data_IF_176273605045
#
_entry.id   IF_176273605045
#
_cell.length_a   1.000
_cell.length_b   1.000
_cell.length_c   1.000
_cell.angle_alpha   90.00
_cell.angle_beta   90.00
_cell.angle_gamma   90.00
#
_symmetry.space_group_name_H-M   'P 1'
#
loop_
_entity.id
_entity.type
_entity.pdbx_description
1 polymer ?
#
# COMPACT_ATOMS: atom_id res chain seq x y z
N UNK A 1 -46.57 -4.02 49.53
CA UNK A 1 -46.12 -4.41 50.75
C UNK A 1 -45.47 -5.44 51.52
N UNK A 2 -46.25 -6.50 51.47
CA UNK A 2 -45.81 -7.38 51.99
C UNK A 2 -44.79 -8.35 51.84
N UNK A 3 -43.80 -8.13 50.85
CA UNK A 3 -42.62 -8.62 50.59
C UNK A 3 -41.64 -7.47 51.15
N UNK A 4 -41.31 -6.68 51.44
CA UNK A 4 -40.89 -5.14 51.91
C UNK A 4 -40.73 -5.96 53.58
N UNK A 5 -42.20 -6.63 53.87
CA UNK A 5 -42.52 -6.56 55.29
C UNK A 5 -41.49 -8.06 55.82
N UNK A 6 -41.87 -9.08 55.20
CA UNK A 6 -41.41 -10.29 55.01
C UNK A 6 -39.75 -10.26 55.29
N UNK A 7 -39.17 -9.11 54.18
CA UNK A 7 -37.97 -9.43 54.86
C UNK A 7 -37.14 -8.49 55.99
N UNK A 8 -37.96 -7.72 56.69
CA UNK A 8 -37.71 -7.22 57.66
C UNK A 8 -37.37 -8.09 58.90
N UNK A 9 -38.36 -9.06 58.82
CA UNK A 9 -38.03 -10.12 60.27
C UNK A 9 -36.87 -10.92 59.94
N UNK A 10 -35.94 -11.29 58.18
CA UNK A 10 -35.31 -12.00 58.74
C UNK A 10 -33.73 -11.40 58.93
N UNK A 11 -33.83 -10.45 59.42
CA UNK A 11 -32.28 -9.53 59.94
C UNK A 11 -31.94 -8.99 58.85
N UNK A 12 -31.74 -9.16 57.63
CA UNK A 12 -31.31 -8.59 56.76
C UNK A 12 -31.80 -6.63 56.10
N UNK A 13 -30.50 -6.23 56.74
CA UNK A 13 -30.54 -4.74 57.22
C UNK A 13 -30.95 -4.35 55.44
N UNK A 14 -31.92 -3.40 55.37
CA UNK A 14 -32.70 -2.65 54.66
C UNK A 14 -31.07 -2.38 53.33
N UNK A 15 -30.11 -1.75 53.75
CA UNK A 15 -28.88 -0.90 53.63
C UNK A 15 -27.80 -2.01 52.43
N UNK A 16 -28.07 -3.12 52.75
CA UNK A 16 -27.64 -4.90 52.67
C UNK A 16 -28.13 -5.01 51.07
N UNK A 17 -29.30 -4.66 51.63
CA UNK A 17 -30.13 -5.06 50.09
C UNK A 17 -30.04 -4.04 49.39
N UNK A 18 -29.62 -3.01 49.41
CA UNK A 18 -29.63 -1.70 48.41
C UNK A 18 -28.01 -1.35 48.09
N UNK A 19 -27.21 -1.84 48.71
CA UNK A 19 -25.53 -2.14 47.91
C UNK A 19 -25.26 -3.48 47.44
N UNK A 20 -26.49 -4.58 47.36
CA UNK A 20 -26.32 -6.15 46.79
C UNK A 20 -27.06 -5.41 45.02
N UNK A 21 -28.39 -4.63 45.46
CA UNK A 21 -29.13 -4.34 43.92
C UNK A 21 -28.21 -3.27 43.11
N UNK A 22 -27.37 -2.63 43.82
CA UNK A 22 -26.39 -1.44 43.20
C UNK A 22 -25.01 -2.62 42.50
N UNK A 23 -24.68 -3.20 43.46
CA UNK A 23 -24.15 -4.07 42.95
C UNK A 23 -23.87 -4.96 41.82
N UNK A 24 -25.57 -5.55 42.07
CA UNK A 24 -26.00 -6.10 40.68
C UNK A 24 -26.43 -5.43 39.33
N UNK A 25 -26.84 -4.09 39.99
CA UNK A 25 -27.09 -3.16 38.48
C UNK A 25 -26.01 -2.58 37.96
N UNK A 26 -25.08 -2.66 38.55
CA UNK A 26 -23.91 -2.11 37.84
C UNK A 26 -22.93 -3.05 37.20
N UNK A 27 -22.89 -4.20 37.94
CA UNK A 27 -22.27 -5.86 37.24
C UNK A 27 -23.59 -5.79 35.50
N UNK A 28 -24.53 -5.55 35.74
CA UNK A 28 -25.82 -5.72 34.54
C UNK A 28 -25.24 -4.76 33.20
N UNK A 29 -24.68 -3.39 33.87
CA UNK A 29 -24.72 -2.78 33.03
C UNK A 29 -23.48 -2.85 32.50
N UNK A 30 -22.41 -3.16 32.90
CA UNK A 30 -21.19 -3.62 32.47
C UNK A 30 -21.47 -4.89 31.51
N UNK A 31 -22.00 -5.69 31.68
CA UNK A 31 -21.94 -6.65 30.99
C UNK A 31 -22.98 -6.72 29.38
N UNK A 32 -23.48 -5.62 29.10
CA UNK A 32 -24.79 -5.25 28.46
C UNK A 32 -24.16 -4.15 27.29
N UNK A 33 -23.13 -3.08 28.15
CA UNK A 33 -22.65 -2.07 27.67
C UNK A 33 -22.26 -2.23 26.20
N UNK A 34 -21.63 -3.58 25.50
CA UNK A 34 -21.48 -4.10 23.98
C UNK A 34 -22.47 -3.91 22.94
N UNK A 35 -23.41 -4.06 23.94
CA UNK A 35 -25.14 -4.50 23.08
C UNK A 35 -25.49 -3.37 22.88
N UNK A 36 -25.37 -2.63 23.69
CA UNK A 36 -26.33 -1.36 24.15
C UNK A 36 -25.51 -0.41 22.86
N UNK A 37 -24.36 -0.02 23.10
CA UNK A 37 -23.41 0.55 22.13
C UNK A 37 -23.61 0.13 20.60
N UNK A 38 -23.81 -0.63 20.40
CA UNK A 38 -23.67 -1.10 18.92
C UNK A 38 -25.10 -1.06 18.39
N UNK A 39 -26.18 -1.35 19.30
CA UNK A 39 -27.71 -0.87 18.95
C UNK A 39 -27.48 0.63 19.10
N UNK A 40 -27.17 1.83 19.56
CA UNK A 40 -27.25 2.92 20.06
C UNK A 40 -26.56 3.08 18.20
N UNK A 41 -25.30 3.04 17.90
CA UNK A 41 -24.23 3.32 17.07
C UNK A 41 -25.33 2.80 15.31
N UNK A 42 -26.11 2.20 15.63
CA UNK A 42 -26.76 1.63 14.89
C UNK A 42 -27.76 2.68 14.11
N UNK A 43 -28.43 2.85 15.18
CA UNK A 43 -29.61 4.26 14.98
C UNK A 43 -28.57 5.55 14.95
N UNK A 44 -27.81 5.87 14.53
CA UNK A 44 -27.13 7.34 14.42
C UNK A 44 -26.74 7.04 13.03
N UNK A 45 -25.87 5.55 12.54
CA UNK A 45 -25.50 5.51 11.29
C UNK A 45 -27.21 5.65 10.46
N UNK A 46 -28.07 5.18 11.02
CA UNK A 46 -29.34 5.61 9.85
C UNK A 46 -29.93 6.74 10.16
N UNK A 47 -29.60 7.68 11.14
CA UNK A 47 -30.04 8.97 11.32
C UNK A 47 -28.66 9.81 10.51
N UNK A 48 -27.75 9.78 10.88
CA UNK A 48 -26.62 11.10 10.76
C UNK A 48 -25.87 10.44 9.07
N UNK A 49 -26.65 9.08 8.71
CA UNK A 49 -25.78 8.82 7.70
C UNK A 49 -24.62 8.61 7.09
N UNK A 50 -22.79 8.39 7.98
CA UNK A 50 -21.78 8.59 7.93
C UNK A 50 -21.32 8.33 6.83
N UNK A 51 -21.88 6.64 6.64
CA UNK A 51 -21.55 5.75 5.64
C UNK A 51 -23.12 5.31 5.25
N UNK A 52 -23.38 5.06 3.73
CA UNK A 52 -24.28 4.06 3.06
C UNK A 52 -23.72 3.30 1.81
N UNK A 53 -24.80 2.40 1.95
CA UNK A 53 -24.77 1.00 1.37
C UNK A 53 -24.03 1.60 -0.28
N UNK A 54 -22.63 1.43 -0.73
CA UNK A 54 -21.88 1.61 -1.82
C UNK A 54 -21.22 2.37 -1.46
N UNK A 55 -21.38 2.60 -0.59
CA UNK A 55 -19.63 4.31 -0.34
C UNK A 55 -18.38 2.91 -0.27
N UNK A 56 -17.40 3.45 -0.64
CA UNK A 56 -15.76 3.11 -0.54
C UNK A 56 -15.31 3.52 0.89
N UNK A 57 -15.01 2.84 1.99
CA UNK A 57 -14.41 3.27 3.17
C UNK A 57 -13.32 2.81 3.65
N UNK A 58 -12.69 3.06 4.51
CA UNK A 58 -11.46 2.54 5.19
C UNK A 58 -11.72 3.15 6.74
N UNK A 59 -11.67 1.86 7.79
CA UNK A 59 -11.83 2.24 9.16
C UNK A 59 -11.11 1.36 9.95
N UNK A 60 -10.16 1.25 10.37
CA UNK A 60 -8.72 0.82 11.31
C UNK A 60 -8.16 0.11 10.07
N UNK A 61 -7.35 -0.97 9.90
CA UNK A 61 -6.86 -1.69 8.66
C UNK A 61 -7.58 -2.22 7.47
N UNK A 62 -8.90 -2.39 7.76
CA UNK A 62 -9.85 -2.63 6.89
C UNK A 62 -10.13 -1.62 6.06
N UNK A 63 -10.35 -2.01 4.57
CA UNK A 63 -10.75 -0.84 3.07
C UNK A 63 -11.70 -1.70 2.33
N UNK A 64 -12.63 -1.25 2.03
CA UNK A 64 -13.91 -1.48 0.90
C UNK A 64 -15.12 -0.85 0.78
N UNK A 65 -15.54 -1.82 0.06
CA UNK A 65 -17.14 -1.15 -0.19
C UNK A 65 -18.02 -1.60 0.85
N UNK A 66 -18.92 -0.50 1.29
CA UNK A 66 -20.29 -0.90 2.24
C UNK A 66 -21.07 -2.13 1.85
N UNK A 67 -21.08 -2.92 1.80
CA UNK A 67 -22.44 -4.11 1.53
C UNK A 67 -23.78 -3.92 1.96
N UNK A 68 -23.78 -3.92 3.29
CA UNK A 68 -24.72 -4.32 4.74
C UNK A 68 -24.51 -3.47 5.57
N UNK A 69 -25.86 -2.41 5.76
CA UNK A 69 -26.02 -2.15 7.01
C UNK A 69 -27.00 -3.28 8.13
N UNK A 70 -26.86 -3.59 8.95
CA UNK A 70 -27.41 -4.02 10.00
C UNK A 70 -27.69 -3.78 11.20
N UNK A 71 -28.34 -3.99 12.29
CA UNK A 71 -28.51 -3.07 13.33
C UNK A 71 -27.28 -3.28 14.72
N UNK A 72 -26.44 -4.49 14.35
CA UNK A 72 -25.15 -4.18 15.45
C UNK A 72 -24.01 -4.36 14.67
N UNK A 73 -24.00 -4.53 13.26
CA UNK A 73 -22.84 -4.94 12.26
C UNK A 73 -22.74 -3.90 11.42
N UNK A 74 -22.03 -3.71 10.05
CA UNK A 74 -22.12 -3.49 9.14
C UNK A 74 -21.01 -4.27 8.11
N UNK A 75 -21.31 -4.70 7.31
CA UNK A 75 -20.47 -5.79 6.16
C UNK A 75 -20.04 -4.93 5.17
N UNK A 76 -18.61 -4.62 4.97
CA UNK A 76 -17.40 -4.13 3.74
C UNK A 76 -17.34 -5.48 3.16
N UNK A 77 -17.30 -4.90 1.89
CA UNK A 77 -16.51 -5.88 0.85
C UNK A 77 -14.87 -5.45 0.47
N UNK A 78 -14.11 -5.90 0.76
CA UNK A 78 -12.67 -5.88 0.37
C UNK A 78 -12.14 -5.97 -1.00
N UNK A 79 -11.29 -5.58 -1.69
CA UNK A 79 -10.98 -5.80 -3.29
C UNK A 79 -11.18 -7.12 -3.39
N UNK A 80 -10.73 -8.11 -2.59
CA UNK A 80 -10.44 -9.46 -2.60
C UNK A 80 -11.75 -9.99 -2.89
N UNK A 81 -12.80 -9.55 -2.64
CA UNK A 81 -14.48 -9.64 -2.13
C UNK A 81 -14.60 -10.50 -0.99
N UNK A 82 -13.33 -10.36 -0.20
CA UNK A 82 -13.49 -10.71 1.22
C UNK A 82 -14.70 -10.04 1.78
N UNK A 83 -15.60 -10.93 2.79
CA UNK A 83 -16.93 -10.06 3.48
C UNK A 83 -15.70 -9.51 4.94
N UNK A 84 -16.08 -8.32 5.98
CA UNK A 84 -15.56 -8.38 6.60
C UNK A 84 -16.93 -7.41 7.71
N UNK A 85 -17.11 -8.54 8.43
CA UNK A 85 -18.32 -7.52 9.52
C UNK A 85 -17.74 -6.98 10.74
N UNK A 86 -18.02 -5.80 10.77
CA UNK A 86 -17.87 -4.33 11.45
C UNK A 86 -18.46 -4.29 12.52
N UNK A 87 -18.74 -4.33 13.86
CA UNK A 87 -19.54 -3.99 14.56
C UNK A 87 -19.89 -2.54 14.62
N UNK A 88 -21.41 -2.30 14.98
CA UNK A 88 -21.48 -0.68 14.37
C UNK A 88 -21.24 0.46 15.21
N UNK A 89 -20.36 0.13 16.27
CA UNK A 89 -19.84 1.02 17.80
C UNK A 89 -18.60 1.24 16.97
N UNK A 90 -17.51 0.75 16.03
CA UNK A 90 -16.58 0.70 15.66
C UNK A 90 -16.99 2.37 14.61
N UNK A 91 -18.03 2.30 14.18
CA UNK A 91 -18.52 3.50 12.78
C UNK A 91 -18.36 4.85 13.79
N UNK A 92 -18.66 4.68 14.79
CA UNK A 92 -19.00 6.01 15.10
C UNK A 92 -17.89 6.27 16.42
N UNK A 93 -16.90 5.21 17.20
CA UNK A 93 -16.05 5.68 18.01
C UNK A 93 -14.34 5.53 17.58
N UNK A 94 -14.06 4.93 16.50
CA UNK A 94 -12.94 5.13 15.65
C UNK A 94 -13.01 5.97 14.37
N UNK A 95 -12.05 6.42 13.88
CA UNK A 95 -11.26 7.16 12.64
C UNK A 95 -11.80 5.98 11.47
N UNK A 96 -12.56 6.84 11.02
CA UNK A 96 -13.17 6.47 9.52
C UNK A 96 -13.10 7.80 8.81
N UNK A 97 -12.54 7.19 7.58
CA UNK A 97 -12.57 7.57 6.48
C UNK A 97 -13.38 7.34 4.89
N UNK A 98 -13.98 7.99 4.93
CA UNK A 98 -15.27 7.91 3.65
C UNK A 98 -14.87 8.37 2.57
N UNK A 99 -14.77 7.48 1.24
CA UNK A 99 -13.71 8.59 -0.38
C UNK A 99 -14.97 8.64 -1.10
N UNK A 100 -16.12 8.42 -0.38
CA UNK A 100 -17.11 8.60 -1.54
C UNK A 100 -18.15 9.47 -0.81
N UNK A 101 -18.13 9.83 -0.34
CA UNK A 101 -19.22 10.84 0.84
C UNK A 101 -19.94 11.92 0.16
N UNK A 102 -19.16 12.90 -0.31
CA UNK A 102 -19.46 13.98 -0.92
C UNK A 102 -19.23 14.13 -2.74
N UNK A 103 -18.25 13.59 -3.05
CA UNK A 103 -17.82 13.28 -3.97
C UNK A 103 -16.90 11.83 -4.28
N UNK A 104 -17.06 11.34 -5.47
CA UNK A 104 -15.79 9.95 -5.93
C UNK A 104 -14.23 10.64 -5.97
N UNK A 105 -14.35 12.50 -6.54
CA UNK A 105 -13.26 12.60 -6.87
C UNK A 105 -11.81 12.25 -6.17
N UNK A 106 -11.25 11.59 -6.78
CA UNK A 106 -9.87 11.14 -5.98
C UNK A 106 -8.66 12.06 -6.48
N UNK A 107 -7.52 12.40 -5.33
CA UNK A 107 -6.32 12.85 -5.91
C UNK A 107 -5.13 11.71 -5.79
N UNK A 108 -4.98 11.77 -6.87
CA UNK A 108 -3.66 10.87 -7.51
C UNK A 108 -2.22 11.92 -7.43
N UNK A 109 -1.16 10.80 -6.68
CA UNK A 109 0.28 11.46 -6.89
C UNK A 109 0.83 10.80 -7.37
N UNK A 110 1.73 10.70 -8.87
CA UNK A 110 2.76 10.57 -9.49
C UNK A 110 4.20 10.52 -9.20
N UNK A 111 4.93 9.83 -8.35
CA UNK A 111 6.40 10.39 -8.11
C UNK A 111 7.24 10.02 -9.14
N UNK A 112 8.04 10.85 -9.66
CA UNK A 112 8.75 10.45 -10.79
C UNK A 112 10.49 10.72 -10.35
N UNK A 113 11.49 10.35 -10.29
CA UNK A 113 12.92 10.82 -10.37
C UNK A 113 13.42 11.11 -11.31
N UNK A 114 14.16 11.68 -11.78
CA UNK A 114 15.13 12.11 -13.27
C UNK A 114 16.62 12.07 -12.77
N UNK A 115 17.40 11.67 -13.83
CA UNK A 115 18.79 11.92 -13.95
C UNK A 115 19.38 13.55 -13.60
N UNK A 116 20.41 13.79 -12.83
CA UNK A 116 20.58 15.10 -12.68
C UNK A 116 21.41 15.42 -13.85
N UNK A 117 20.99 16.84 -14.22
CA UNK A 117 21.74 17.59 -15.39
C UNK A 117 20.48 17.29 -16.31
N UNK A 118 19.25 17.01 -16.03
CA UNK A 118 17.86 16.85 -17.21
C UNK A 118 17.03 18.31 -17.05
N UNK A 119 16.97 18.57 -18.23
CA UNK A 119 16.04 20.07 -18.22
C UNK A 119 14.67 19.56 -17.86
N UNK A 120 14.58 20.84 -16.56
CA UNK A 120 13.41 20.31 -15.56
C UNK A 120 12.30 20.87 -16.15
N UNK A 121 12.14 22.13 -17.73
CA UNK A 121 11.12 22.09 -17.69
C UNK A 121 10.64 21.64 -19.36
N UNK A 122 11.30 20.33 -19.61
CA UNK A 122 11.01 19.50 -20.44
C UNK A 122 10.36 18.40 -19.53
N UNK A 123 11.11 18.42 -18.62
CA UNK A 123 10.11 16.72 -17.58
C UNK A 123 9.22 17.20 -17.25
N UNK A 124 8.76 18.51 -16.90
CA UNK A 124 7.58 19.10 -16.40
C UNK A 124 6.49 18.97 -18.00
N UNK A 125 7.04 19.34 -18.82
CA UNK A 125 6.16 19.50 -19.92
C UNK A 125 5.57 18.49 -20.59
N UNK A 126 6.78 17.03 -20.32
CA UNK A 126 6.21 15.19 -20.82
C UNK A 126 5.38 15.02 -19.83
N UNK A 127 5.65 15.87 -18.06
CA UNK A 127 4.38 14.93 -17.40
C UNK A 127 3.17 15.60 -17.32
N UNK A 128 2.81 16.50 -17.90
CA UNK A 128 1.69 17.34 -18.47
C UNK A 128 1.08 16.45 -19.41
N UNK A 129 1.92 16.22 -20.55
CA UNK A 129 1.22 16.01 -21.85
C UNK A 129 0.58 14.28 -21.01
N UNK A 130 1.35 13.98 -20.30
CA UNK A 130 0.88 12.22 -20.16
C UNK A 130 -0.35 12.69 -19.46
N UNK A 131 -0.85 13.07 -18.64
CA UNK A 131 -1.64 13.65 -17.83
C UNK A 131 -2.92 14.53 -18.74
N UNK A 132 -2.75 15.17 -19.95
CA UNK A 132 -3.49 15.60 -20.37
C UNK A 132 -3.81 14.26 -21.70
N UNK A 133 -3.26 13.90 -21.81
CA UNK A 133 -3.38 12.45 -22.98
C UNK A 133 -4.54 11.61 -22.40
N UNK A 134 -4.34 11.16 -21.02
CA UNK A 134 -5.13 10.27 -20.15
C UNK A 134 -6.35 10.23 -20.11
N UNK A 135 -7.46 9.82 -20.90
CA UNK A 135 -8.73 10.00 -20.76
C UNK A 135 -9.54 9.94 -19.46
N UNK A 136 -8.82 9.38 -18.06
CA UNK A 136 -9.44 9.75 -16.88
C UNK A 136 -8.77 10.32 -16.16
N UNK A 137 -8.07 10.96 -16.59
CA UNK A 137 -7.41 12.29 -16.00
C UNK A 137 -8.21 13.67 -15.89
N UNK A 138 -8.94 14.26 -15.07
CA UNK A 138 -9.53 15.47 -15.10
C UNK A 138 -8.77 16.44 -15.12
N UNK A 139 -10.12 17.57 -16.69
CA UNK A 139 -9.16 18.23 -16.94
C UNK A 139 -9.47 19.56 -15.80
N UNK A 140 -10.43 19.58 -15.21
CA UNK A 140 -10.89 20.21 -13.67
C UNK A 140 -11.53 19.65 -12.17
N UNK A 141 -10.37 19.95 -11.27
CA UNK A 141 -8.61 20.37 -11.81
C UNK A 141 -8.00 20.00 -12.55
N UNK A 142 -7.54 20.96 -12.81
CA UNK A 142 -6.03 20.89 -13.92
C UNK A 142 -4.83 20.33 -12.99
N UNK A 143 -4.29 19.23 -13.94
CA UNK A 143 -3.20 18.40 -13.79
C UNK A 143 -1.43 19.23 -13.31
N UNK A 144 -1.38 19.14 -12.34
CA UNK A 144 0.01 19.94 -11.47
C UNK A 144 1.43 18.88 -11.41
N UNK A 145 2.44 19.78 -11.90
CA UNK A 145 3.67 19.34 -11.81
C UNK A 145 4.61 19.93 -10.81
N UNK A 146 5.37 19.47 -9.65
CA UNK A 146 5.62 19.96 -8.91
C UNK A 146 7.20 19.37 -9.05
N UNK A 147 8.18 20.29 -9.37
CA UNK A 147 9.69 20.03 -8.79
C UNK A 147 9.70 20.07 -7.10
N UNK A 148 9.87 18.68 -6.46
CA UNK A 148 9.93 18.92 -4.89
C UNK A 148 11.48 18.71 -4.38
N UNK A 149 12.35 18.33 -4.77
CA UNK A 149 13.75 18.61 -4.12
C UNK A 149 15.00 17.67 -4.73
N UNK A 150 15.86 18.29 -4.24
CA UNK A 150 17.02 17.50 -4.69
C UNK A 150 17.28 16.48 -3.98
N UNK A 151 17.25 15.41 -4.83
CA UNK A 151 17.28 13.86 -4.07
C UNK A 151 18.57 13.60 -4.34
N UNK A 152 18.86 12.06 -3.26
CA UNK A 152 20.15 11.59 -3.00
C UNK A 152 21.01 11.06 -4.67
N UNK A 153 20.17 10.42 -5.44
CA UNK A 153 20.58 10.71 -6.95
C UNK A 153 19.75 11.02 -8.00
N UNK A 154 18.24 11.30 -7.85
CA UNK A 154 17.24 11.85 -8.18
C UNK A 154 16.98 13.29 -8.06
N UNK A 155 16.34 14.05 -9.40
CA UNK A 155 15.58 14.89 -9.28
C UNK A 155 14.03 14.87 -9.32
N UNK A 156 13.92 15.09 -8.10
CA UNK A 156 12.29 14.70 -7.19
C UNK A 156 11.05 15.60 -8.20
N UNK A 157 10.39 14.54 -9.23
CA UNK A 157 8.93 15.48 -9.37
C UNK A 157 7.85 14.67 -8.99
N UNK A 158 6.24 15.64 -8.85
CA UNK A 158 5.30 15.02 -8.00
C UNK A 158 4.60 15.37 -9.53
N UNK A 159 3.44 14.82 -10.32
CA UNK A 159 2.32 14.94 -11.10
C UNK A 159 1.66 14.83 -10.12
N UNK A 160 0.45 15.77 -9.69
CA UNK A 160 -0.76 15.71 -9.08
C UNK A 160 -2.23 15.79 -9.84
N UNK A 161 -2.80 15.15 -10.05
CA UNK A 161 -4.19 15.21 -10.74
C UNK A 161 -5.12 14.54 -9.92
N UNK A 162 -6.40 14.79 -10.54
CA UNK A 162 -7.55 14.29 -9.88
C UNK A 162 -7.93 13.00 -11.06
N UNK A 163 -9.05 11.93 -10.48
CA UNK A 163 -10.01 11.37 -11.40
C UNK A 163 -11.39 11.52 -10.93
N UNK A 164 -12.21 10.79 -11.34
CA UNK A 164 -13.80 10.84 -11.16
C UNK A 164 -14.35 10.08 -10.56
N UNK A 165 -13.74 8.93 -10.43
CA UNK A 165 -13.94 7.62 -9.82
C UNK A 165 -12.84 7.31 -9.27
N UNK A 166 -13.20 6.37 -7.57
CA UNK A 166 -11.97 5.76 -6.83
C UNK A 166 -11.26 4.28 -7.68
N UNK A 167 -11.79 3.73 -8.63
CA UNK A 167 -11.83 2.80 -9.12
C UNK A 167 -10.75 3.24 -10.16
N UNK A 168 -10.87 4.19 -10.88
CA UNK A 168 -9.57 4.43 -11.88
C UNK A 168 -8.91 4.66 -11.39
N UNK A 169 -8.36 4.56 -10.38
CA UNK A 169 -7.26 5.29 -9.26
C UNK A 169 -6.15 4.62 -10.30
N UNK A 170 -6.17 3.07 -9.84
CA UNK A 170 -4.98 2.28 -10.34
C UNK A 170 -4.78 1.77 -11.54
N UNK A 171 -5.63 2.01 -12.03
CA UNK A 171 -5.92 2.22 -13.71
C UNK A 171 -5.26 3.51 -14.57
N UNK A 172 -5.28 4.57 -13.80
CA UNK A 172 -4.88 5.68 -14.51
C UNK A 172 -3.10 6.04 -13.56
N UNK A 173 -3.51 5.17 -12.48
CA UNK A 173 -1.62 4.94 -12.66
C UNK A 173 -0.89 4.31 -13.06
N UNK A 174 -1.35 3.17 -13.36
CA UNK A 174 -0.53 2.12 -14.62
C UNK A 174 -0.47 2.84 -15.94
N UNK A 175 -1.22 3.60 -16.38
CA UNK A 175 -1.45 4.11 -17.69
C UNK A 175 -0.33 5.54 -17.86
N UNK A 176 -0.44 6.26 -16.41
CA UNK A 176 0.52 7.51 -16.29
C UNK A 176 2.01 6.92 -16.80
N UNK A 177 1.80 5.76 -15.58
CA UNK A 177 3.34 5.39 -15.20
C UNK A 177 3.90 4.84 -16.62
N UNK A 178 3.38 3.69 -17.54
CA UNK A 178 3.44 3.54 -18.81
C UNK A 178 3.74 4.98 -19.82
N UNK A 179 2.80 5.72 -20.34
CA UNK A 179 2.95 6.95 -20.89
C UNK A 179 4.02 7.71 -20.40
N UNK A 180 4.16 8.24 -19.01
CA UNK A 180 5.83 8.69 -18.31
C UNK A 180 6.95 7.73 -19.01
N UNK A 181 6.97 6.62 -18.80
CA UNK A 181 8.13 5.86 -19.52
C UNK A 181 8.42 5.68 -21.03
N UNK A 182 7.36 6.31 -21.91
CA UNK A 182 7.56 6.28 -23.42
C UNK A 182 7.79 7.76 -23.55
N UNK A 183 6.99 8.54 -22.80
CA UNK A 183 7.25 10.10 -23.37
C UNK A 183 8.52 10.33 -22.81
N UNK A 184 9.51 10.17 -21.70
CA UNK A 184 10.45 9.99 -20.96
C UNK A 184 11.80 9.56 -22.10
N UNK A 185 11.53 8.52 -22.49
CA UNK A 185 12.59 7.72 -23.86
C UNK A 185 12.14 8.62 -24.83
N UNK A 186 11.32 9.03 -25.61
CA UNK A 186 10.92 9.72 -26.65
C UNK A 186 11.72 11.23 -27.12
N UNK A 187 11.54 11.55 -25.71
CA UNK A 187 12.30 12.99 -24.94
C UNK A 187 13.68 12.94 -24.35
N UNK A 188 14.55 11.62 -24.62
CA UNK A 188 15.88 11.68 -24.06
C UNK A 188 16.11 12.38 -22.62
N UNK A 189 14.84 11.96 -21.47
CA UNK A 189 14.75 11.90 -20.33
C UNK A 189 15.42 11.17 -19.58
N UNK A 190 16.39 10.80 -19.13
CA UNK A 190 16.46 9.97 -18.17
C UNK A 190 15.96 9.37 -16.88
N UNK A 191 15.29 8.64 -16.67
CA UNK A 191 14.78 8.42 -15.59
C UNK A 191 15.84 7.48 -14.76
N UNK A 192 16.03 8.13 -13.35
CA UNK A 192 17.15 7.97 -12.51
C UNK A 192 17.04 6.62 -11.94
N UNK A 193 18.41 5.88 -11.99
CA UNK A 193 18.41 4.16 -11.02
C UNK A 193 19.51 4.90 -10.04
N UNK A 194 19.31 4.08 -9.12
CA UNK A 194 20.49 4.24 -7.99
C UNK A 194 21.65 4.52 -8.50
N UNK A 195 22.63 5.33 -8.48
CA UNK A 195 23.93 5.70 -8.87
C UNK A 195 24.67 5.08 -7.37
N UNK A 196 25.76 4.32 -7.78
CA UNK A 196 26.64 3.90 -6.80
C UNK A 196 28.03 3.48 -6.88
N UNK A 197 28.58 5.07 -6.78
CA UNK A 197 29.83 5.44 -6.81
C UNK A 197 30.89 4.41 -5.60
N UNK A 198 31.57 3.76 -6.38
CA UNK A 198 32.31 2.84 -5.66
C UNK A 198 33.97 3.00 -5.64
N UNK A 199 34.41 3.86 -4.13
CA UNK A 199 36.17 4.19 -4.16
C UNK A 199 36.85 2.80 -3.57
N UNK A 200 37.49 1.95 -4.51
CA UNK A 200 38.35 1.02 -4.05
C UNK A 200 39.55 1.36 -3.52
N UNK A 201 39.81 1.80 -2.31
CA UNK A 201 41.14 2.01 -1.70
C UNK A 201 42.08 0.49 -1.07
N UNK A 202 43.60 0.03 -1.92
CA UNK A 202 44.25 -0.63 -1.46
C UNK A 202 44.63 -0.10 -0.18
N UNK A 203 45.14 -1.18 0.39
CA UNK A 203 45.94 -1.16 1.76
C UNK A 203 46.90 -0.04 2.08
N UNK A 204 47.77 0.28 1.05
CA UNK A 204 48.78 1.14 0.99
C UNK A 204 48.31 2.57 0.54
N UNK A 205 46.96 2.45 0.15
CA UNK A 205 46.63 3.93 0.37
C UNK A 205 46.30 4.66 -0.74
N UNK A 206 46.69 3.90 -2.08
CA UNK A 206 46.16 4.07 -3.65
C UNK A 206 45.00 3.66 -3.73
N UNK A 207 44.43 4.86 -4.78
CA UNK A 207 43.16 4.58 -5.21
C UNK A 207 43.54 3.61 -6.09
N UNK A 208 42.53 2.69 -6.70
CA UNK A 208 42.01 1.51 -7.71
C UNK A 208 41.10 1.72 -8.25
N UNK A 209 40.93 2.31 -9.27
CA UNK A 209 39.66 2.31 -9.99
C UNK A 209 38.02 2.40 -9.39
N UNK A 210 37.13 3.47 -10.65
CA UNK A 210 36.60 4.19 -10.24
C UNK A 210 35.23 2.75 -10.71
N UNK A 211 34.27 2.05 -10.02
CA UNK A 211 33.76 0.69 -11.26
C UNK A 211 32.25 1.52 -11.22
N UNK A 212 32.36 2.20 -12.14
CA UNK A 212 30.91 2.65 -12.54
C UNK A 212 30.38 1.18 -13.36
N UNK A 213 29.44 0.86 -12.32
CA UNK A 213 28.02 -0.46 -12.85
C UNK A 213 26.86 0.84 -13.12
N UNK A 214 27.31 0.66 -14.04
CA UNK A 214 25.84 1.27 -15.20
C UNK A 214 24.84 -0.09 -14.81
N UNK A 215 24.28 -0.31 -14.21
CA UNK A 215 22.52 -0.60 -13.96
C UNK A 215 21.97 -0.30 -14.80
N UNK A 216 21.78 -1.32 -16.56
CA UNK A 216 20.67 -0.16 -17.04
C UNK A 216 19.51 -1.30 -17.25
N UNK A 217 18.59 -1.25 -17.21
CA UNK A 217 17.62 -3.07 -16.93
C UNK A 217 17.01 -2.48 -18.69
N UNK A 218 17.47 -3.57 -19.62
CA UNK A 218 16.73 -4.64 -20.72
C UNK A 218 16.82 -3.78 -21.76
N UNK A 219 17.49 -4.12 -22.73
CA UNK A 219 17.60 -4.47 -23.88
C UNK A 219 18.23 -5.55 -24.01
N UNK A 220 17.93 -7.01 -24.61
CA UNK A 220 18.55 -8.53 -24.72
C UNK A 220 19.80 -8.29 -24.29
N UNK A 221 21.03 -8.98 -23.51
CA UNK A 221 21.68 -9.64 -24.00
C UNK A 221 22.07 -10.56 -22.88
N UNK A 222 21.45 -11.50 -23.12
CA UNK A 222 21.86 -13.49 -22.62
C UNK A 222 22.79 -13.59 -23.52
N UNK A 223 24.09 -13.66 -23.09
CA UNK A 223 24.78 -14.27 -23.50
C UNK A 223 24.89 -16.02 -23.28
N UNK A 224 24.06 -15.58 -24.66
CA UNK A 224 23.92 -17.61 -24.99
C UNK A 224 25.11 -18.32 -24.86
N UNK A 225 24.94 -19.10 -23.81
CA UNK A 225 26.28 -20.28 -23.91
C UNK A 225 26.35 -21.23 -25.05
N UNK A 226 26.96 -20.74 -25.99
CA UNK A 226 27.62 -21.18 -27.10
C UNK A 226 28.62 -22.30 -26.59
N UNK A 227 28.21 -23.48 -26.41
CA UNK A 227 28.65 -24.58 -26.87
C UNK A 227 30.44 -24.69 -27.68
N UNK A 228 31.13 -24.45 -27.23
CA UNK A 228 32.54 -23.95 -27.29
C UNK A 228 33.14 -25.88 -26.99
N UNK A 229 32.28 -26.28 -27.84
CA UNK A 229 32.86 -27.85 -28.19
C UNK A 229 34.07 -27.73 -29.78
N UNK A 230 35.12 -26.88 -28.93
CA UNK A 230 36.40 -26.76 -29.69
C UNK A 230 36.97 -28.38 -30.09
N UNK A 231 36.96 -28.85 -30.64
CA UNK A 231 37.93 -30.19 -31.17
C UNK A 231 39.31 -29.34 -31.09
N UNK A 232 39.21 -30.27 -30.28
CA UNK A 232 41.17 -30.56 -29.89
C UNK A 232 41.17 -32.33 -30.68
N UNK A 233 41.97 -32.05 -31.83
CA UNK A 233 42.49 -33.47 -32.11
C UNK A 233 43.78 -33.09 -32.17
N UNK A 234 44.46 -33.98 -31.64
CA UNK A 234 45.97 -35.04 -31.57
C UNK A 234 47.17 -33.65 -30.70
N UNK A 235 47.68 -34.44 -29.56
CA UNK A 235 49.25 -34.57 -29.50
C UNK A 235 49.12 -35.31 -28.38
N UNK A 236 49.36 -36.56 -28.02
CA UNK A 236 50.17 -37.27 -27.00
C UNK A 236 50.15 -36.75 -25.12
N UNK A 237 49.99 -37.81 -24.83
CA UNK A 237 50.44 -38.47 -23.66
C UNK A 237 50.50 -38.01 -22.04
N UNK A 238 49.09 -38.92 -21.72
CA UNK A 238 49.05 -39.24 -20.04
C UNK A 238 48.14 -40.48 -19.84
N UNK A 239 48.79 -41.55 -18.80
CA UNK A 239 48.34 -42.87 -18.64
C UNK A 239 47.08 -42.59 -17.97
N UNK A 240 46.02 -43.54 -18.11
CA UNK A 240 45.09 -44.16 -17.74
C UNK A 240 45.01 -44.10 -15.88
N UNK A 241 43.99 -44.02 -14.97
CA UNK A 241 44.59 -44.24 -13.70
C UNK A 241 43.17 -43.98 -12.90
N UNK A 242 41.99 -44.41 -13.13
CA UNK A 242 40.96 -45.30 -12.28
C UNK A 242 40.46 -44.14 -11.28
N UNK A 243 38.87 -44.17 -10.90
CA UNK A 243 37.51 -44.28 -10.29
C UNK A 243 36.76 -42.83 -10.81
N UNK A 244 35.73 -42.80 -10.94
CA UNK A 244 34.54 -43.44 -10.01
C UNK A 244 33.82 -42.49 -9.26
N UNK A 245 32.37 -42.30 -9.79
CA UNK A 245 31.37 -41.32 -8.95
C UNK A 245 31.16 -39.97 -9.41
N UNK A 246 29.90 -40.02 -9.84
CA UNK A 246 29.25 -38.47 -10.62
C UNK A 246 28.17 -38.41 -9.10
N UNK A 247 28.56 -37.08 -8.74
CA UNK A 247 27.54 -36.15 -7.88
C UNK A 247 27.88 -34.52 -7.90
N UNK A 248 26.56 -33.76 -8.19
CA UNK A 248 26.01 -32.56 -8.49
C UNK A 248 27.16 -32.16 -7.25
N UNK A 249 27.57 -30.97 -7.60
CA UNK A 249 28.15 -29.81 -6.64
C UNK A 249 27.50 -28.68 -6.81
N UNK A 250 26.39 -28.08 -5.35
CA UNK A 250 25.76 -27.05 -5.13
C UNK A 250 26.73 -25.87 -5.75
N UNK A 251 25.92 -24.73 -6.33
CA UNK A 251 26.42 -23.56 -6.35
C UNK A 251 26.06 -22.58 -4.53
N UNK A 252 27.29 -22.51 -3.94
CA UNK A 252 27.33 -21.59 -2.90
C UNK A 252 27.69 -20.33 -3.33
N UNK A 253 27.06 -19.31 -2.73
CA UNK A 253 27.50 -17.68 -3.44
C UNK A 253 28.95 -17.82 -2.16
N UNK A 254 30.09 -16.66 -3.34
CA UNK A 254 30.70 -15.76 -2.62
C UNK A 254 30.46 -14.52 -3.41
#
# INVERSE_FOLDING_TARGET
>A
MGTITALGSLGVSWDKLQWLVAALSVGLGFGLQEIFANFVSGLIILFERPVRIGDTITIGTYSGTVSKIRIRATTITDFDRKEVIIPNKAFVTERLINWSLSDTITRVLIKVGVAYGSDLDKVKAVLLQAAHENPRVMTDPEPMVFFLNFGASTLDHELRLYVRELRDRSYTVDELNRAIDRLCRENDINIAFNQLEVYLHNQQGNEVQEVKRTQVPGIGDQPRCRNLTRTLAGHDHWPAGKYGEVMPARCIFS
#
